data_IF_876643187309
#
_entry.id   IF_876643187309
#
_cell.length_a   1.000
_cell.length_b   1.000
_cell.length_c   1.000
_cell.angle_alpha   90.00
_cell.angle_beta   90.00
_cell.angle_gamma   90.00
#
_symmetry.space_group_name_H-M   'P 1'
#
loop_
_entity.id
_entity.type
_entity.pdbx_description
1 polymer ?
#
# COMPACT_ATOMS: atom_id res chain seq x y z
N UNK A 1 12.61 -17.93 18.05
CA UNK A 1 11.40 -17.77 17.69
C UNK A 1 11.02 -16.48 16.56
N UNK A 2 10.19 -16.59 15.72
CA UNK A 2 9.76 -15.87 14.56
C UNK A 2 9.11 -14.80 15.19
N UNK A 3 9.03 -13.31 14.82
CA UNK A 3 8.68 -12.23 15.18
C UNK A 3 7.44 -12.50 14.59
N UNK A 4 6.07 -12.54 15.05
CA UNK A 4 4.86 -12.42 14.90
C UNK A 4 4.31 -11.07 13.85
N UNK A 5 3.90 -11.36 12.36
CA UNK A 5 3.84 -10.33 11.79
C UNK A 5 2.21 -10.15 11.38
N UNK A 6 2.26 -9.12 12.58
CA UNK A 6 0.52 -8.44 12.33
C UNK A 6 0.20 -7.66 11.38
N UNK A 7 -0.78 -8.37 10.40
CA UNK A 7 -1.33 -7.48 9.28
C UNK A 7 -2.64 -6.70 9.64
N UNK A 8 -2.92 -5.74 8.97
CA UNK A 8 -4.44 -5.03 9.69
C UNK A 8 -4.37 -5.09 8.17
N UNK A 9 -5.79 -5.69 8.57
CA UNK A 9 -6.98 -6.46 7.47
C UNK A 9 -7.96 -4.78 7.43
N UNK A 10 -9.21 -4.83 8.07
CA UNK A 10 -10.19 -4.08 7.73
C UNK A 10 -10.60 -3.36 9.31
N UNK A 11 -11.11 -2.37 9.11
CA UNK A 11 -11.99 -1.29 10.55
C UNK A 11 -12.83 -2.37 10.85
N UNK A 12 -12.94 -2.75 11.98
CA UNK A 12 -13.54 -3.47 12.70
C UNK A 12 -14.20 -3.38 14.44
N UNK A 13 -15.84 -3.29 14.71
CA UNK A 13 -16.41 -2.91 16.11
C UNK A 13 -15.87 -4.34 17.30
N UNK A 14 -15.65 -4.48 17.94
CA UNK A 14 -15.69 -5.22 18.65
C UNK A 14 -16.07 -4.72 20.37
N UNK A 15 -17.03 -5.28 21.14
CA UNK A 15 -17.39 -4.65 22.31
C UNK A 15 -17.75 -3.48 22.09
N UNK A 16 -18.18 -2.74 21.22
CA UNK A 16 -18.62 -0.98 21.38
C UNK A 16 -17.39 -0.28 20.90
N UNK A 17 -16.36 -0.90 21.11
CA UNK A 17 -14.79 -0.46 20.75
C UNK A 17 -14.56 -0.22 18.99
N UNK A 18 -14.43 0.70 18.63
CA UNK A 18 -14.04 0.72 16.78
C UNK A 18 -12.28 0.57 17.12
N UNK A 19 -11.26 -0.40 16.01
CA UNK A 19 -10.82 -0.59 15.87
C UNK A 19 -10.19 -1.35 14.56
N UNK A 20 -9.17 -2.14 14.87
CA UNK A 20 -8.56 -2.65 13.38
C UNK A 20 -8.65 -4.28 13.40
N UNK A 21 -9.51 -5.25 12.91
CA UNK A 21 -8.89 -6.50 12.38
C UNK A 21 -7.20 -6.81 12.09
N UNK A 22 -6.46 -7.48 12.58
CA UNK A 22 -4.96 -7.79 12.67
C UNK A 22 -5.26 -9.83 12.49
N UNK A 23 -4.31 -9.60 11.41
CA UNK A 23 -3.85 -11.15 11.23
C UNK A 23 -2.95 -11.66 10.94
N UNK A 24 -2.61 -12.71 11.91
CA UNK A 24 -1.22 -13.40 11.80
C UNK A 24 -1.07 -14.56 11.02
N UNK A 25 -0.45 -14.54 9.74
CA UNK A 25 -0.82 -15.81 8.53
C UNK A 25 0.72 -16.50 9.44
N UNK A 26 1.47 -15.95 9.75
CA UNK A 26 2.18 -17.51 10.78
C UNK A 26 1.67 -18.10 11.47
N UNK A 27 0.98 -17.51 12.50
CA UNK A 27 0.46 -17.76 13.86
C UNK A 27 -1.24 -18.77 13.32
N UNK A 28 -1.71 -18.18 12.28
CA UNK A 28 -2.89 -18.67 11.75
C UNK A 28 -4.19 -18.17 12.68
N UNK A 29 -3.74 -17.25 13.36
CA UNK A 29 -4.14 -16.35 14.45
C UNK A 29 -5.25 -15.06 13.93
N UNK A 30 -6.69 -14.63 14.45
CA UNK A 30 -7.15 -13.51 14.09
C UNK A 30 -7.64 -12.77 15.55
N UNK A 31 -7.00 -11.28 15.32
CA UNK A 31 -6.62 -10.32 16.22
C UNK A 31 -7.32 -9.24 16.58
N UNK A 32 -7.85 -8.67 17.32
CA UNK A 32 -8.34 -7.29 17.46
C UNK A 32 -7.76 -6.40 18.36
N UNK A 33 -7.13 -4.75 17.83
CA UNK A 33 -6.78 -3.95 18.67
C UNK A 33 -7.56 -2.73 18.34
N UNK A 34 -8.02 -1.86 19.75
CA UNK A 34 -8.49 -0.09 19.40
C UNK A 34 -7.36 0.37 19.55
N UNK A 35 -5.89 0.07 19.12
CA UNK A 35 -4.61 0.83 18.93
C UNK A 35 -4.88 1.52 17.15
N UNK A 36 -5.16 2.91 17.44
CA UNK A 36 -5.07 3.67 16.14
C UNK A 36 -3.60 3.75 16.02
N UNK A 37 -2.85 3.14 14.96
CA UNK A 37 -1.79 3.88 14.11
C UNK A 37 -1.76 5.35 13.98
N UNK A 38 -0.64 6.14 14.01
CA UNK A 38 -0.54 7.38 13.35
C UNK A 38 -0.32 7.12 11.69
N UNK A 39 -1.02 8.24 10.93
CA UNK A 39 -0.94 8.37 9.68
C UNK A 39 0.11 8.46 9.52
N UNK A 40 0.63 7.74 8.04
CA UNK A 40 2.02 7.83 7.60
C UNK A 40 2.17 9.17 6.77
N UNK A 41 3.30 9.94 7.14
CA UNK A 41 3.48 11.02 6.55
C UNK A 41 3.69 11.04 4.92
N UNK A 42 4.61 9.90 4.26
CA UNK A 42 4.65 9.71 2.82
C UNK A 42 3.15 9.73 1.97
N UNK A 43 1.80 8.83 2.56
CA UNK A 43 0.77 8.82 1.77
C UNK A 43 0.19 10.42 1.83
N UNK A 44 0.60 11.79 2.16
CA UNK A 44 0.44 12.86 1.76
C UNK A 44 1.41 13.70 1.21
N UNK A 45 2.67 13.33 1.06
CA UNK A 45 3.95 13.90 0.88
C UNK A 45 3.67 13.05 -0.66
N UNK A 46 3.21 11.92 -0.88
CA UNK A 46 3.40 11.30 -2.58
C UNK A 46 1.89 11.65 -2.86
N UNK A 47 1.06 11.95 -2.64
CA UNK A 47 -0.12 12.66 -3.14
C UNK A 47 -0.03 14.01 -3.19
N UNK A 48 0.87 15.12 -2.90
CA UNK A 48 1.49 16.64 -3.27
C UNK A 48 2.15 16.11 -4.45
N UNK A 49 2.93 15.41 -4.07
CA UNK A 49 3.66 14.72 -5.75
C UNK A 49 3.45 14.26 -6.81
N UNK A 50 1.93 13.55 -6.66
CA UNK A 50 1.58 13.35 -7.55
C UNK A 50 0.56 14.34 -8.38
N UNK A 51 0.10 14.81 -7.24
CA UNK A 51 -0.70 16.28 -7.42
C UNK A 51 0.12 17.26 -8.58
N UNK A 52 1.77 17.84 -8.21
CA UNK A 52 2.29 18.68 -9.01
C UNK A 52 2.74 18.23 -10.03
N UNK A 53 3.21 16.76 -10.24
CA UNK A 53 3.28 16.13 -11.47
C UNK A 53 2.21 16.13 -12.23
N UNK A 54 1.06 15.83 -11.88
CA UNK A 54 0.16 15.54 -12.98
C UNK A 54 -0.36 17.11 -13.38
N UNK A 55 -0.05 17.84 -12.64
CA UNK A 55 -0.58 19.30 -13.36
C UNK A 55 0.06 19.41 -14.20
N UNK A 56 1.55 19.21 -14.09
CA UNK A 56 2.94 19.26 -15.36
C UNK A 56 2.65 18.47 -16.33
N UNK A 57 2.04 17.24 -16.35
CA UNK A 57 2.08 16.31 -17.33
C UNK A 57 1.06 16.61 -18.05
N UNK A 58 -0.22 17.14 -17.30
CA UNK A 58 -1.73 17.56 -17.85
C UNK A 58 -1.41 18.77 -19.32
N UNK A 59 -1.09 19.48 -18.91
CA UNK A 59 -0.69 20.46 -19.82
C UNK A 59 0.32 20.28 -20.84
N UNK A 60 1.67 19.78 -20.52
CA UNK A 60 2.54 19.68 -21.40
C UNK A 60 1.88 18.38 -22.42
N UNK A 61 1.19 17.13 -21.93
CA UNK A 61 0.81 16.85 -22.47
C UNK A 61 -0.64 17.41 -23.99
N UNK A 62 -0.75 18.16 -23.36
CA UNK A 62 -2.47 18.44 -24.18
C UNK A 62 -1.88 19.69 -25.44
N UNK A 63 -0.48 20.38 -24.94
CA UNK A 63 0.06 21.31 -25.54
C UNK A 63 0.71 20.81 -26.46
N UNK A 64 1.55 19.71 -26.30
CA UNK A 64 2.17 18.85 -27.25
C UNK A 64 1.40 18.44 -28.40
N UNK A 65 0.22 17.91 -28.53
CA UNK A 65 -0.84 17.63 -29.19
C UNK A 65 -1.88 18.28 -29.91
N UNK A 66 -2.10 19.81 -28.91
CA UNK A 66 -2.86 20.95 -29.61
C UNK A 66 -2.10 21.96 -30.62
N UNK A 67 -0.87 21.82 -29.88
CA UNK A 67 0.14 22.94 -30.84
C UNK A 67 1.31 22.38 -31.04
N UNK A 68 1.92 21.67 -32.39
CA UNK A 68 3.20 21.03 -32.24
C UNK A 68 4.40 21.50 -31.91
N UNK A 69 4.41 21.77 -30.37
CA UNK A 69 5.23 22.45 -30.10
C UNK A 69 6.63 21.84 -30.18
N UNK A 70 7.86 22.19 -30.44
CA UNK A 70 8.95 21.62 -31.10
C UNK A 70 9.55 20.70 -29.62
N UNK A 71 10.15 19.56 -29.62
CA UNK A 71 9.98 18.12 -28.75
C UNK A 71 11.46 19.21 -28.51
N UNK A 72 11.46 19.44 -27.16
CA UNK A 72 12.62 19.19 -26.29
C UNK A 72 13.48 18.25 -25.82
N UNK A 73 14.42 17.78 -26.78
CA UNK A 73 15.10 16.48 -26.02
C UNK A 73 16.20 17.05 -25.25
N UNK A 74 16.50 16.83 -24.27
CA UNK A 74 17.35 16.75 -23.01
C UNK A 74 18.91 16.39 -23.66
N UNK A 75 19.81 17.31 -24.63
CA UNK A 75 20.85 16.81 -25.00
C UNK A 75 21.90 16.71 -23.83
N UNK A 76 22.16 17.81 -23.01
CA UNK A 76 22.83 17.76 -21.92
C UNK A 76 23.28 16.82 -21.27
N UNK A 77 24.12 16.05 -20.80
CA UNK A 77 24.49 14.67 -19.93
C UNK A 77 23.81 14.80 -18.49
N UNK A 78 24.53 16.08 -18.15
CA UNK A 78 24.20 16.59 -16.72
C UNK A 78 23.36 16.85 -16.27
N UNK A 79 22.07 17.62 -17.57
CA UNK A 79 20.66 17.72 -16.79
C UNK A 79 19.66 16.40 -17.06
N UNK A 80 20.21 15.63 -17.87
CA UNK A 80 19.60 14.27 -18.07
C UNK A 80 19.81 13.52 -16.89
N UNK A 81 21.06 12.88 -16.23
CA UNK A 81 21.33 11.96 -15.15
C UNK A 81 20.24 13.35 -14.14
N UNK A 82 20.50 14.49 -13.93
CA UNK A 82 19.85 15.17 -13.06
C UNK A 82 17.99 15.09 -12.85
N UNK A 83 17.53 14.98 -14.18
CA UNK A 83 16.11 14.60 -14.27
C UNK A 83 16.20 13.32 -13.49
N UNK A 84 16.72 11.96 -13.81
CA UNK A 84 16.73 11.37 -14.37
C UNK A 84 16.56 10.79 -12.46
N UNK A 85 18.12 11.32 -12.14
CA UNK A 85 17.61 10.96 -10.03
C UNK A 85 16.32 11.85 -9.80
N UNK A 86 16.19 12.53 -10.13
CA UNK A 86 14.71 13.45 -9.56
C UNK A 86 13.26 12.57 -9.36
N UNK A 87 13.15 12.13 -10.57
CA UNK A 87 12.09 11.58 -11.25
C UNK A 87 12.14 10.62 -10.65
N UNK A 88 13.26 9.09 -10.18
CA UNK A 88 13.26 8.25 -9.72
C UNK A 88 13.73 8.54 -7.72
N UNK A 89 14.30 9.31 -7.74
CA UNK A 89 14.67 9.68 -6.63
C UNK A 89 13.56 10.38 -5.52
N UNK A 90 13.18 10.94 -6.22
CA UNK A 90 11.85 12.16 -5.49
C UNK A 90 11.12 10.93 -4.75
N UNK A 91 10.25 9.65 -5.27
CA UNK A 91 9.14 9.28 -4.93
C UNK A 91 10.38 8.20 -3.64
N UNK A 92 11.04 7.69 -4.20
CA UNK A 92 10.90 7.01 -2.99
C UNK A 92 12.04 7.46 -1.68
N UNK A 93 12.19 9.06 -1.85
CA UNK A 93 12.73 9.28 -0.68
C UNK A 93 11.47 9.87 0.71
N UNK A 94 10.08 10.50 -0.59
CA UNK A 94 9.41 10.45 0.33
C UNK A 94 9.10 9.52 0.81
N UNK A 95 8.74 8.39 0.29
CA UNK A 95 8.54 7.14 0.46
C UNK A 95 8.98 6.68 1.66
N UNK A 96 10.46 6.76 1.69
CA UNK A 96 11.23 6.31 2.70
C UNK A 96 11.20 6.78 4.31
N UNK A 97 11.14 8.71 4.10
CA UNK A 97 11.50 9.32 5.41
C UNK A 97 9.68 9.40 5.82
N UNK A 98 8.54 9.27 4.85
CA UNK A 98 7.19 9.42 4.68
C UNK A 98 6.87 8.02 5.78
N UNK A 99 7.49 7.24 5.78
CA UNK A 99 6.82 5.23 6.14
C UNK A 99 6.56 6.02 7.62
N UNK A 100 5.55 4.59 7.81
CA UNK A 100 5.25 4.61 9.25
C UNK A 100 6.20 3.99 10.17
N UNK A 101 6.37 4.11 10.62
CA UNK A 101 7.90 3.13 11.63
C UNK A 101 6.88 2.25 13.09
N UNK A 102 5.98 2.47 13.23
CA UNK A 102 4.73 2.19 14.49
C UNK A 102 4.64 1.14 13.79
N UNK A 103 4.25 0.11 15.00
CA UNK A 103 3.75 -1.21 15.04
C UNK A 103 2.69 -1.38 15.95
N UNK A 104 2.09 -2.08 16.01
CA UNK A 104 0.92 -2.49 16.90
C UNK A 104 1.72 -3.31 17.66
N UNK A 105 0.91 -2.99 19.14
CA UNK A 105 1.67 -3.72 20.23
C UNK A 105 1.22 -5.14 20.93
N UNK A 106 1.67 -6.32 20.63
CA UNK A 106 1.14 -7.29 20.81
C UNK A 106 0.77 -7.56 22.55
N UNK A 107 1.05 -6.90 23.35
CA UNK A 107 0.71 -6.81 24.56
C UNK A 107 -1.21 -5.89 24.60
N UNK A 108 -1.78 -5.54 23.68
CA UNK A 108 -2.45 -4.58 23.63
C UNK A 108 -3.89 -5.42 22.39
N UNK A 109 -3.32 -6.96 21.94
CA UNK A 109 -4.05 -7.00 20.99
C UNK A 109 -5.08 -8.37 22.01
N UNK A 110 -6.43 -8.67 21.27
CA UNK A 110 -7.24 -9.58 22.12
C UNK A 110 -7.54 -10.56 21.10
N UNK A 111 -8.05 -11.51 21.11
CA UNK A 111 -8.66 -12.68 20.18
C UNK A 111 -10.06 -11.84 19.59
N UNK A 112 -10.44 -12.15 18.39
CA UNK A 112 -11.12 -11.64 17.64
C UNK A 112 -12.32 -12.62 18.12
N UNK A 113 -13.46 -11.68 18.81
CA UNK A 113 -14.78 -12.33 19.08
C UNK A 113 -15.78 -11.99 18.48
N UNK A 114 -15.76 -11.16 17.55
CA UNK A 114 -16.79 -10.66 16.58
C UNK A 114 -17.89 -11.87 15.74
N UNK A 115 -18.99 -11.58 15.64
CA UNK A 115 -20.26 -12.39 15.31
C UNK A 115 -19.77 -12.45 13.92
N UNK A 116 -20.50 -13.93 12.93
CA UNK A 116 -20.16 -13.71 11.44
C UNK A 116 -20.80 -12.49 10.66
N UNK A 117 -21.80 -12.00 10.93
CA UNK A 117 -22.17 -11.08 9.96
C UNK A 117 -21.31 -9.78 10.27
N UNK A 118 -21.25 -9.53 11.24
CA UNK A 118 -20.63 -8.18 11.53
C UNK A 118 -18.66 -8.83 10.55
N UNK A 119 -18.16 -9.62 10.41
CA UNK A 119 -17.26 -9.39 10.19
C UNK A 119 -16.95 -10.07 8.95
N UNK A 120 -18.35 -10.58 8.46
CA UNK A 120 -18.78 -10.91 7.01
C UNK A 120 -18.46 -9.28 6.18
N UNK A 121 -19.27 -8.87 7.03
CA UNK A 121 -19.74 -6.77 6.36
C UNK A 121 -18.26 -6.67 6.43
N UNK A 122 -17.14 -6.51 7.55
CA UNK A 122 -15.94 -5.77 7.36
C UNK A 122 -15.55 -6.47 6.38
N UNK A 123 -15.28 -7.52 5.86
CA UNK A 123 -14.29 -8.25 4.85
C UNK A 123 -15.60 -8.31 3.47
N UNK A 124 -16.65 -7.56 3.11
CA UNK A 124 -17.48 -7.68 1.93
C UNK A 124 -16.06 -6.85 0.90
N UNK A 125 -15.62 -5.89 0.72
CA UNK A 125 -14.70 -5.75 -0.17
C UNK A 125 -13.51 -6.25 -0.22
N UNK A 126 -12.80 -7.39 0.92
CA UNK A 126 -11.76 -8.07 0.45
C UNK A 126 -11.08 -8.47 -0.33
N UNK A 127 -12.12 -8.75 -1.50
CA UNK A 127 -12.06 -9.51 -2.99
C UNK A 127 -11.31 -8.82 -3.58
N UNK A 128 -11.98 -7.52 -3.51
CA UNK A 128 -11.55 -5.89 -4.73
C UNK A 128 -10.06 -5.82 -3.73
N UNK A 129 -10.31 -5.22 -3.07
CA UNK A 129 -8.44 -4.92 -2.13
C UNK A 129 -7.67 -6.13 -2.79
N UNK A 130 -7.79 -7.42 -2.75
CA UNK A 130 -6.91 -8.23 -2.93
C UNK A 130 -6.29 -7.91 -4.64
N UNK A 131 -7.13 -7.74 -5.41
CA UNK A 131 -7.68 -7.47 -6.73
C UNK A 131 -6.97 -6.41 -7.42
N UNK A 132 -7.41 -5.16 -6.35
CA UNK A 132 -6.77 -4.07 -6.70
C UNK A 132 -4.88 -3.84 -6.31
N UNK A 133 -4.79 -4.64 -5.42
CA UNK A 133 -3.09 -4.38 -4.85
C UNK A 133 -2.62 -5.29 -6.11
N UNK A 134 -3.35 -6.95 -6.33
CA UNK A 134 -2.47 -7.21 -7.59
C UNK A 134 -2.07 -6.46 -8.79
N UNK A 135 -3.66 -5.53 -8.98
CA UNK A 135 -3.23 -5.09 -10.18
C UNK A 135 -2.72 -3.67 -10.18
N UNK A 136 -1.88 -3.08 -9.29
CA UNK A 136 -1.32 -2.07 -8.42
C UNK A 136 -0.04 -2.54 -8.94
N UNK A 137 0.31 -4.14 -8.52
CA UNK A 137 1.52 -4.70 -8.54
C UNK A 137 2.10 -5.12 -9.97
N UNK A 138 1.27 -5.19 -10.51
CA UNK A 138 1.07 -6.03 -11.63
C UNK A 138 1.37 -4.71 -13.06
N UNK A 139 0.50 -3.68 -12.57
CA UNK A 139 0.18 -2.63 -13.53
C UNK A 139 1.65 -1.96 -13.68
N UNK A 140 1.64 -0.90 -12.36
CA UNK A 140 2.41 0.53 -11.83
C UNK A 140 3.93 -0.20 -12.33
N UNK A 141 4.33 -1.12 -11.82
CA UNK A 141 5.97 -1.49 -12.11
C UNK A 141 6.41 -1.49 -13.46
N UNK A 142 5.91 -2.28 -14.38
CA UNK A 142 6.15 -2.56 -15.69
C UNK A 142 5.49 -1.48 -16.56
N UNK A 143 4.84 -0.58 -16.22
CA UNK A 143 4.57 1.06 -16.80
C UNK A 143 5.69 2.08 -16.76
N UNK A 144 6.12 1.90 -14.98
CA UNK A 144 7.25 2.90 -14.85
C UNK A 144 8.43 2.81 -15.64
N UNK A 145 8.52 1.18 -15.91
CA UNK A 145 10.12 1.17 -16.46
C UNK A 145 10.06 1.20 -18.08
N UNK A 146 8.73 0.60 -18.45
CA UNK A 146 8.40 1.45 -19.87
C UNK A 146 8.82 3.09 -20.12
N UNK A 147 8.33 3.73 -19.70
CA UNK A 147 8.34 5.10 -19.25
C UNK A 147 10.28 5.76 -19.17
N UNK A 148 10.69 4.35 -18.16
CA UNK A 148 12.38 4.41 -18.34
C UNK A 148 12.79 4.11 -19.43
N UNK A 149 12.74 3.24 -20.35
CA UNK A 149 13.10 3.02 -21.77
C UNK A 149 12.36 3.95 -22.99
N UNK A 150 11.66 4.52 -22.73
CA UNK A 150 11.32 5.91 -23.55
C UNK A 150 12.15 6.89 -22.91
N UNK A 151 12.53 7.58 -21.95
CA UNK A 151 13.37 8.37 -21.49
C UNK A 151 14.38 8.09 -21.91
N UNK A 152 14.98 6.77 -22.05
CA UNK A 152 16.25 6.70 -22.36
C UNK A 152 16.61 6.85 -23.69
N UNK A 153 15.66 6.46 -24.29
CA UNK A 153 15.49 6.32 -25.73
C UNK A 153 15.41 7.86 -26.17
N UNK A 154 14.69 8.85 -25.84
CA UNK A 154 13.64 9.94 -26.79
C UNK A 154 14.60 10.94 -25.98
N UNK A 155 14.95 10.64 -24.49
CA UNK A 155 14.96 11.90 -23.54
C UNK A 155 14.17 12.92 -23.55
N UNK A 156 13.03 12.93 -23.53
CA UNK A 156 11.54 13.42 -23.07
C UNK A 156 11.85 13.92 -21.89
N UNK A 157 11.48 15.02 -21.23
CA UNK A 157 11.06 15.74 -19.61
C UNK A 157 9.28 14.92 -19.62
N UNK A 158 8.71 14.88 -20.65
CA UNK A 158 7.16 14.04 -20.37
C UNK A 158 7.36 12.65 -20.10
N UNK A 159 8.51 11.92 -20.79
CA UNK A 159 8.52 10.50 -20.16
C UNK A 159 8.83 10.63 -18.15
N UNK A 160 9.72 11.36 -18.47
CA UNK A 160 10.47 11.44 -16.84
C UNK A 160 9.18 11.77 -15.86
N UNK A 161 8.32 12.98 -16.28
CA UNK A 161 7.05 12.94 -15.35
C UNK A 161 6.24 12.13 -15.32
N UNK A 162 6.34 11.11 -16.69
CA UNK A 162 5.28 9.77 -16.48
C UNK A 162 5.79 8.92 -15.82
N UNK A 163 7.63 8.84 -15.74
CA UNK A 163 8.03 7.76 -14.42
C UNK A 163 7.72 8.12 -13.05
N UNK A 164 7.93 9.96 -12.70
CA UNK A 164 7.38 10.37 -11.32
C UNK A 164 5.83 10.46 -11.25
N UNK A 165 4.81 9.68 -11.91
CA UNK A 165 3.80 9.94 -11.80
C UNK A 165 3.63 8.52 -11.27
N UNK A 166 3.87 7.66 -12.04
CA UNK A 166 3.64 5.99 -11.86
C UNK A 166 4.51 5.55 -10.59
N UNK A 167 6.06 5.95 -10.70
CA UNK A 167 6.75 5.28 -9.33
C UNK A 167 6.03 5.85 -7.98
N UNK A 168 5.34 7.23 -7.79
CA UNK A 168 4.43 7.88 -7.10
C UNK A 168 3.13 7.37 -6.81
N UNK A 169 2.55 6.99 -7.75
CA UNK A 169 1.64 6.03 -7.50
C UNK A 169 1.45 4.75 -7.28
N UNK A 170 2.65 4.21 -7.18
CA UNK A 170 2.99 2.85 -7.08
C UNK A 170 3.44 2.90 -5.66
N UNK A 171 4.46 3.68 -5.17
CA UNK A 171 5.00 3.81 -3.76
C UNK A 171 3.88 4.10 -2.20
N UNK A 172 2.82 5.08 -3.21
CA UNK A 172 1.37 5.32 -2.79
C UNK A 172 0.55 4.12 -2.39
N UNK A 173 0.63 3.00 -3.26
CA UNK A 173 -0.24 1.88 -2.68
C UNK A 173 0.65 0.79 -2.57
N UNK A 174 1.72 1.11 -2.08
CA UNK A 174 2.79 -0.08 -1.80
C UNK A 174 2.15 -0.35 0.03
N UNK A 175 1.37 -1.00 -0.03
CA UNK A 175 0.98 -1.33 1.24
C UNK A 175 1.57 -2.18 1.99
N UNK A 176 2.04 -1.93 3.47
CA UNK A 176 2.74 -3.14 3.94
C UNK A 176 2.51 -4.59 3.91
N UNK A 177 3.27 -5.59 3.58
CA UNK A 177 2.87 -7.26 3.67
C UNK A 177 1.83 -7.34 2.30
N UNK A 178 1.98 -6.02 1.28
CA UNK A 178 1.12 -6.46 0.10
C UNK A 178 0.93 -7.82 -0.55
N UNK A 179 1.84 -8.65 -0.80
CA UNK A 179 2.02 -10.01 -1.29
C UNK A 179 1.60 -10.75 -0.39
N UNK A 180 1.80 -10.59 1.10
CA UNK A 180 0.80 -11.67 2.20
C UNK A 180 -0.73 -11.24 2.12
N UNK A 181 -1.06 -9.63 1.96
CA UNK A 181 -2.34 -9.84 1.76
C UNK A 181 -3.57 -10.34 0.72
N UNK A 182 -2.52 -10.57 -0.62
CA UNK A 182 -2.81 -10.90 -1.63
C UNK A 182 -2.87 -12.71 -1.62
N UNK A 183 -2.81 -13.18 -0.43
CA UNK A 183 -2.14 -14.82 -0.11
C UNK A 183 -3.37 -14.81 0.91
N UNK A 184 -4.06 -13.93 1.62
CA UNK A 184 -5.27 -14.33 2.92
C UNK A 184 -6.23 -14.05 2.01
N UNK A 185 -7.10 -15.12 2.22
CA UNK A 185 -8.71 -15.32 1.47
C UNK A 185 -9.60 -14.86 3.13
N UNK A 186 -11.10 -14.73 2.69
CA UNK A 186 -11.84 -14.62 3.88
C UNK A 186 -11.98 -15.47 4.53
N UNK A 187 -12.43 -16.77 3.82
CA UNK A 187 -12.18 -17.82 4.36
C UNK A 187 -11.13 -18.65 5.22
N UNK A 188 -9.79 -18.18 4.54
CA UNK A 188 -8.49 -18.43 5.72
C UNK A 188 -8.85 -17.74 7.28
N UNK A 189 -9.52 -15.97 7.20
CA UNK A 189 -9.78 -15.44 7.72
C UNK A 189 -10.44 -15.81 9.03
N UNK A 190 -11.71 -16.17 8.48
CA UNK A 190 -12.91 -17.57 9.47
C UNK A 190 -12.37 -18.34 10.22
N UNK A 191 -11.72 -19.18 9.61
CA UNK A 191 -11.25 -20.08 9.87
C UNK A 191 -9.71 -20.05 11.22
N UNK A 192 -9.27 -19.23 10.90
CA UNK A 192 -8.60 -18.46 12.20
C UNK A 192 -9.15 -18.02 13.66
N UNK A 193 -9.95 -17.07 13.23
CA UNK A 193 -11.23 -16.87 14.20
C UNK A 193 -11.81 -17.88 15.14
N UNK A 194 -12.17 -19.20 14.09
CA UNK A 194 -12.51 -20.53 15.18
C UNK A 194 -11.24 -20.63 15.61
N UNK A 195 -10.36 -21.12 15.07
CA UNK A 195 -8.55 -21.99 15.90
C UNK A 195 -8.63 -20.74 17.07
N UNK A 196 -8.78 -19.34 16.88
CA UNK A 196 -8.46 -18.38 18.37
C UNK A 196 -9.64 -18.37 19.17
N UNK A 197 -10.64 -18.84 19.02
CA UNK A 197 -12.12 -19.10 19.90
C UNK A 197 -11.59 -20.34 20.75
N UNK A 198 -11.18 -21.42 19.76
CA UNK A 198 -11.38 -22.98 20.19
C UNK A 198 -10.00 -22.61 21.60
N UNK A 199 -8.82 -22.20 21.03
CA UNK A 199 -7.70 -22.42 22.00
C UNK A 199 -8.01 -21.18 23.00
N UNK A 200 -8.77 -20.35 23.28
CA UNK A 200 -9.39 -19.34 24.34
C UNK A 200 -9.80 -20.11 25.14
N UNK A 201 -11.19 -20.53 24.43
CA UNK A 201 -12.08 -21.35 25.41
C UNK A 201 -11.28 -22.42 26.05
N UNK A 202 -10.24 -23.33 25.23
CA UNK A 202 -9.77 -24.50 26.09
C UNK A 202 -8.73 -23.93 27.32
N UNK A 203 -8.31 -22.72 26.79
CA UNK A 203 -7.33 -22.46 28.19
C UNK A 203 -8.29 -21.76 29.59
N UNK A 204 -9.71 -21.71 29.30
CA UNK A 204 -10.31 -21.13 30.44
C UNK A 204 -10.84 -22.43 30.84
N UNK A 205 -10.72 -23.22 30.42
CA UNK A 205 -11.68 -24.70 30.82
C UNK A 205 -10.38 -25.61 31.90
N UNK A 206 -9.22 -25.28 31.74
CA UNK A 206 -8.04 -26.00 32.27
C UNK A 206 -7.30 -25.52 33.47
N UNK A 207 -8.02 -24.14 33.96
CA UNK A 207 -7.32 -23.52 35.28
C UNK A 207 -8.27 -23.36 36.29
N UNK A 208 -9.53 -24.66 36.15
CA UNK A 208 -9.80 -25.16 37.23
C UNK A 208 -9.75 -25.30 38.41
#
# INVERSE_FOLDING_TARGET
MKTPILMAIAPIQQANQNGVLLVDKQAKQAYFTAQQLPTAKAQKWLLWLLIFSSILVTPYWLFDRMLHLPHFPIHQPIIWWLVLALTLGLPIVAWYVGRQRAHYDFQRVTPLAVDQATLDQALKYWWFERLWVAFVLLLLPPTSVLFLVLYVIKSDPLDALLITVHATLFMRRLIPHAFSRIMVSKQAIQEWQNESRITTGNVSTSVN
#
